data_IF_502459825716
#
_entry.id   IF_502459825716
#
_cell.length_a   1.000
_cell.length_b   1.000
_cell.length_c   1.000
_cell.angle_alpha   90.00
_cell.angle_beta   90.00
_cell.angle_gamma   90.00
#
_symmetry.space_group_name_H-M   'P 1'
#
loop_
_entity.id
_entity.type
_entity.pdbx_description
1 polymer ?
#
# COMPACT_ATOMS: atom_id res chain seq x y z
N UNK A 1 -8.68 -0.72 -16.01
CA UNK A 1 -7.62 0.42 -16.19
C UNK A 1 -7.95 1.71 -15.19
N UNK A 2 -9.21 1.99 -15.47
CA UNK A 2 -9.67 3.19 -14.52
C UNK A 2 -9.09 3.34 -13.30
N UNK A 3 -9.33 2.21 -12.57
CA UNK A 3 -9.50 2.06 -10.72
C UNK A 3 -7.67 2.17 -10.46
N UNK A 4 -6.73 1.22 -10.88
CA UNK A 4 -5.76 1.53 -10.75
C UNK A 4 -4.77 3.07 -10.72
N UNK A 5 -5.47 3.64 -11.87
CA UNK A 5 -5.29 5.22 -12.19
C UNK A 5 -5.59 6.13 -10.80
N UNK A 6 -6.42 5.83 -10.52
CA UNK A 6 -7.30 6.61 -9.08
C UNK A 6 -6.03 5.94 -8.00
N UNK A 7 -6.18 4.69 -7.64
CA UNK A 7 -5.44 4.45 -7.07
C UNK A 7 -3.55 5.29 -7.06
N UNK A 8 -3.22 5.21 -7.93
CA UNK A 8 -1.94 5.51 -8.45
C UNK A 8 -2.08 7.42 -8.25
N UNK A 9 -3.31 7.76 -8.22
CA UNK A 9 -3.33 9.78 -8.04
C UNK A 9 -3.08 9.35 -6.45
N UNK A 10 -3.82 8.72 -5.91
CA UNK A 10 -4.36 8.95 -4.71
C UNK A 10 -3.12 8.93 -3.27
N UNK A 11 -2.14 8.12 -3.94
CA UNK A 11 -0.96 7.37 -3.54
C UNK A 11 0.46 7.72 -4.26
N UNK A 12 0.83 9.07 -3.70
CA UNK A 12 2.02 9.78 -3.85
C UNK A 12 3.22 8.77 -3.39
N UNK A 13 2.77 7.58 -2.80
CA UNK A 13 4.33 7.33 -2.59
C UNK A 13 4.51 6.06 -4.26
N UNK A 14 2.76 6.26 -5.01
CA UNK A 14 3.02 5.22 -5.80
C UNK A 14 3.38 5.78 -7.47
N UNK A 15 3.61 6.71 -7.04
CA UNK A 15 4.10 8.07 -8.54
C UNK A 15 5.55 8.23 -7.94
N UNK A 16 6.31 8.57 -6.91
CA UNK A 16 7.45 9.58 -6.57
C UNK A 16 8.12 8.49 -5.76
N UNK A 17 7.65 7.42 -4.91
CA UNK A 17 7.97 6.97 -3.88
C UNK A 17 9.71 5.96 -4.36
N UNK A 18 10.90 5.79 -3.59
CA UNK A 18 11.41 4.88 -3.54
C UNK A 18 11.26 3.55 -3.61
N UNK A 19 11.19 2.46 -3.98
CA UNK A 19 11.18 1.64 -4.51
C UNK A 19 12.06 0.35 -4.10
N UNK A 20 11.62 -0.46 -2.81
CA UNK A 20 12.51 -1.75 -2.87
C UNK A 20 11.98 -2.65 -1.92
N UNK A 21 12.50 -4.10 -1.93
CA UNK A 21 12.03 -5.07 -1.76
C UNK A 21 13.10 -5.60 -0.72
N UNK A 22 13.25 -5.01 0.36
CA UNK A 22 14.12 -4.88 1.80
C UNK A 22 13.04 -5.80 2.43
N UNK A 23 13.29 -7.01 3.35
CA UNK A 23 12.81 -7.38 4.31
C UNK A 23 11.03 -7.69 3.42
N UNK A 24 11.13 -8.24 2.95
CA UNK A 24 9.71 -8.96 2.05
C UNK A 24 9.99 -10.16 1.69
N UNK A 25 8.88 -11.05 2.78
CA UNK A 25 8.68 -12.52 1.91
C UNK A 25 7.71 -12.73 1.23
N UNK A 26 7.78 -12.97 -0.66
CA UNK A 26 6.60 -13.06 -1.18
C UNK A 26 6.89 -13.10 -2.90
N UNK A 27 5.93 -13.82 -3.84
CA UNK A 27 6.61 -13.63 -5.00
C UNK A 27 6.73 -11.85 -5.59
N UNK A 28 5.86 -11.14 -5.93
CA UNK A 28 5.94 -9.91 -6.61
C UNK A 28 4.98 -9.03 -5.54
N UNK A 29 6.10 -8.78 -4.86
CA UNK A 29 5.85 -8.05 -3.24
C UNK A 29 6.90 -6.76 -3.06
N UNK A 30 7.00 -5.44 -2.92
CA UNK A 30 7.75 -4.53 -2.92
C UNK A 30 6.92 -3.23 -2.14
N UNK A 31 7.91 -2.36 -1.49
CA UNK A 31 7.65 -1.09 -0.85
C UNK A 31 7.94 0.44 -1.31
N UNK A 32 7.63 1.18 -1.17
CA UNK A 32 7.41 2.64 -1.84
C UNK A 32 7.02 3.29 -0.43
N UNK A 33 8.06 4.61 -0.70
CA UNK A 33 8.20 5.54 0.32
C UNK A 33 8.29 7.17 -0.20
N UNK A 34 7.45 8.13 -0.03
CA UNK A 34 8.08 9.32 -0.84
C UNK A 34 7.45 10.38 0.62
N UNK A 35 8.73 11.20 0.45
CA UNK A 35 8.82 12.03 1.90
C UNK A 35 9.23 13.39 0.59
N UNK A 36 8.46 14.06 1.16
CA UNK A 36 9.00 15.92 0.66
C UNK A 36 8.50 16.68 1.77
N UNK A 37 9.89 17.45 2.05
CA UNK A 37 9.76 18.10 3.34
C UNK A 37 8.98 19.27 2.84
N UNK A 38 9.14 19.90 1.34
CA UNK A 38 8.95 21.27 1.54
C UNK A 38 7.23 21.35 1.12
N UNK A 39 6.21 20.19 0.68
CA UNK A 39 5.14 19.98 0.53
C UNK A 39 4.44 19.52 1.88
N UNK A 40 5.60 19.08 2.86
CA UNK A 40 4.94 17.93 4.07
C UNK A 40 4.08 16.68 3.82
N UNK A 41 4.60 16.53 2.52
CA UNK A 41 3.98 14.65 2.15
C UNK A 41 5.15 13.63 2.88
N UNK A 42 4.53 12.90 3.52
CA UNK A 42 4.67 11.51 3.69
C UNK A 42 4.12 10.40 3.24
N UNK A 43 4.38 9.84 2.73
CA UNK A 43 3.24 8.45 2.04
C UNK A 43 4.13 7.20 1.94
N UNK A 44 3.74 6.10 2.36
CA UNK A 44 4.95 4.95 2.41
C UNK A 44 3.52 3.85 2.46
N UNK A 45 3.91 2.85 1.38
CA UNK A 45 2.61 2.12 0.59
C UNK A 45 3.06 0.49 0.67
N UNK A 46 2.50 -0.77 1.25
CA UNK A 46 3.26 -1.94 0.82
C UNK A 46 2.40 -2.55 -0.58
N UNK A 47 2.62 -3.11 -1.14
CA UNK A 47 2.13 -4.13 -2.64
C UNK A 47 2.27 -5.05 -2.95
N UNK A 48 1.45 -6.13 -2.88
CA UNK A 48 1.79 -7.32 -3.54
C UNK A 48 0.68 -7.23 -4.40
N UNK A 49 1.10 -8.46 -5.46
CA UNK A 49 0.69 -8.67 -6.86
C UNK A 49 0.26 -10.49 -6.91
N UNK A 50 -0.77 -10.80 -7.27
CA UNK A 50 -1.30 -11.92 -7.20
C UNK A 50 -1.05 -12.88 -6.03
N UNK A 51 -0.02 -13.00 -5.19
CA UNK A 51 0.47 -13.54 -4.40
C UNK A 51 0.18 -13.11 -3.13
N UNK A 52 0.72 -13.90 -2.07
CA UNK A 52 0.69 -12.73 -0.68
C UNK A 52 2.14 -12.23 -0.27
N UNK A 53 2.47 -11.57 0.58
CA UNK A 53 3.67 -11.26 1.11
C UNK A 53 3.30 -11.04 2.81
N UNK A 54 4.72 -10.92 3.38
CA UNK A 54 5.11 -10.36 4.98
C UNK A 54 6.15 -9.60 4.66
N UNK A 55 6.02 -8.30 5.25
CA UNK A 55 6.84 -7.28 5.15
C UNK A 55 7.27 -7.11 6.47
N UNK A 56 8.43 -6.85 6.45
CA UNK A 56 9.04 -6.54 7.71
C UNK A 56 9.92 -5.73 7.96
N UNK A 57 10.48 -5.11 9.13
CA UNK A 57 11.24 -3.31 8.98
C UNK A 57 9.93 -2.48 8.51
N UNK A 58 8.83 -2.32 8.36
CA UNK A 58 7.97 -1.34 8.24
C UNK A 58 7.90 -0.66 9.25
N UNK A 59 7.55 0.85 9.34
CA UNK A 59 6.69 1.50 10.47
C UNK A 59 5.56 0.96 11.00
N UNK A 60 5.69 1.38 12.50
CA UNK A 60 4.66 1.11 13.41
C UNK A 60 3.16 2.04 13.12
N UNK A 61 1.76 1.33 12.78
CA UNK A 61 0.73 2.35 12.81
C UNK A 61 -0.25 1.86 11.97
N UNK A 62 -1.16 2.50 11.30
CA UNK A 62 -2.35 1.84 10.73
C UNK A 62 -2.52 1.64 9.46
N UNK A 63 -2.49 0.78 8.76
CA UNK A 63 -2.44 0.56 7.61
C UNK A 63 -3.98 0.51 6.93
N UNK A 64 -4.13 1.16 5.45
CA UNK A 64 -5.31 0.46 4.78
C UNK A 64 -5.01 0.12 3.86
N UNK A 65 -5.61 -0.38 2.81
CA UNK A 65 -5.76 -1.12 1.61
C UNK A 65 -6.70 -0.23 0.80
N UNK A 66 -6.22 0.30 -0.44
CA UNK A 66 -6.43 0.95 -1.68
C UNK A 66 -7.87 0.38 -1.67
N UNK A 67 -7.49 -1.31 -2.17
CA UNK A 67 -8.05 -1.70 -2.67
C UNK A 67 -9.11 -2.23 -2.31
N UNK A 68 -9.31 -3.39 -1.05
CA UNK A 68 -10.68 -3.58 -0.12
C UNK A 68 -11.23 -2.41 0.71
N UNK A 69 -10.30 -1.71 1.48
CA UNK A 69 -10.40 -0.69 2.36
C UNK A 69 -10.29 -0.94 4.13
N UNK A 70 -9.42 -2.73 3.94
CA UNK A 70 -9.15 -3.96 5.10
C UNK A 70 -8.28 -2.48 5.54
N UNK A 71 -8.47 -2.58 6.89
CA UNK A 71 -7.08 -1.67 8.08
C UNK A 71 -6.41 -2.82 8.76
N UNK A 72 -5.54 -2.59 8.83
CA UNK A 72 -4.74 -3.72 9.72
C UNK A 72 -3.48 -2.38 10.66
N UNK A 73 -3.70 -2.59 11.81
CA UNK A 73 -2.40 -1.94 12.77
C UNK A 73 -1.19 -2.98 13.17
N UNK A 74 -0.11 -2.38 12.93
CA UNK A 74 1.14 -2.69 12.81
C UNK A 74 1.97 -2.65 14.25
N UNK A 75 2.42 -3.26 15.47
CA UNK A 75 3.25 -2.73 16.45
C UNK A 75 4.31 -3.44 16.37
N UNK A 76 4.40 -4.08 16.00
CA UNK A 76 5.88 -5.19 15.67
C UNK A 76 6.65 -4.95 14.08
N UNK A 77 6.38 -3.76 13.52
CA UNK A 77 6.83 -3.78 12.50
C UNK A 77 6.98 -5.10 11.03
N UNK A 78 5.91 -5.58 11.35
CA UNK A 78 5.72 -6.85 10.15
C UNK A 78 4.07 -6.93 10.47
N UNK A 79 3.87 -6.82 8.94
CA UNK A 79 2.17 -6.88 8.68
C UNK A 79 2.87 -8.48 7.24
N UNK A 80 1.76 -9.36 7.75
CA UNK A 80 1.22 -10.27 6.85
C UNK A 80 0.11 -10.14 5.85
N UNK A 81 0.18 -10.16 4.60
CA UNK A 81 -1.01 -10.07 3.62
C UNK A 81 -0.85 -11.31 3.17
N UNK A 82 -2.36 -11.50 2.99
CA UNK A 82 -2.94 -12.62 2.25
C UNK A 82 -3.29 -12.46 0.51
N UNK A 83 -2.76 -13.64 0.04
CA UNK A 83 -3.06 -13.87 -1.81
C UNK A 83 -4.02 -12.94 -1.80
N UNK A 84 -3.82 -11.79 -3.19
CA UNK A 84 -5.03 -11.56 -3.73
C UNK A 84 -6.07 -12.03 -4.42
N UNK A 85 -5.00 -13.71 -5.09
CA UNK A 85 -5.87 -14.39 -5.90
C UNK A 85 -5.19 -13.62 -7.84
N UNK A 86 -4.57 -14.53 -8.22
CA UNK A 86 -4.04 -13.96 -9.94
C UNK A 86 -5.01 -12.71 -10.40
N UNK A 87 -4.08 -11.78 -10.70
CA UNK A 87 -4.61 -10.72 -11.43
C UNK A 87 -5.07 -9.29 -10.63
N UNK A 88 -5.13 -9.94 -9.29
CA UNK A 88 -5.26 -9.04 -8.15
C UNK A 88 -4.28 -8.56 -7.50
N UNK A 89 -4.31 -7.22 -6.58
CA UNK A 89 -3.25 -6.53 -6.38
C UNK A 89 -3.60 -5.81 -4.56
N UNK A 90 -3.05 -5.61 -3.35
CA UNK A 90 -3.40 -5.51 -2.33
C UNK A 90 -1.89 -4.18 -2.37
N UNK A 91 -2.54 -2.98 -1.70
CA UNK A 91 -1.76 -1.66 -1.71
C UNK A 91 -2.45 -1.14 -0.26
N UNK A 92 -1.26 -1.60 0.73
CA UNK A 92 -1.57 -0.81 1.97
C UNK A 92 -1.12 0.27 2.23
N UNK A 93 -1.42 1.47 3.01
CA UNK A 93 -1.04 2.73 2.88
C UNK A 93 -0.62 2.88 4.32
N UNK A 94 0.17 3.46 4.76
CA UNK A 94 0.09 3.90 6.23
C UNK A 94 -0.01 5.48 6.58
N UNK A 95 -1.44 5.00 7.35
CA UNK A 95 -2.21 6.35 7.45
C UNK A 95 -1.64 7.05 8.64
N UNK A 96 -1.04 7.93 8.38
CA UNK A 96 -0.57 9.40 9.01
C UNK A 96 -0.66 10.87 9.21
N UNK A 97 -2.69 10.27 9.10
CA UNK A 97 -3.51 11.42 9.21
C UNK A 97 -2.89 12.93 8.04
N UNK A 98 -4.30 13.67 8.82
CA UNK A 98 -4.04 15.01 8.18
C UNK A 98 -4.11 14.88 6.58
N UNK A 99 -2.99 15.69 5.77
CA UNK A 99 -2.75 15.62 4.35
C UNK A 99 -2.11 14.16 3.92
N UNK A 100 -1.89 13.35 4.82
CA UNK A 100 -0.86 12.08 4.69
C UNK A 100 -1.82 10.61 5.05
N UNK A 101 -3.43 11.08 4.95
CA UNK A 101 -3.98 10.36 5.34
C UNK A 101 -4.12 8.90 4.41
N UNK A 102 -3.83 7.84 5.12
CA UNK A 102 -4.47 6.68 3.82
C UNK A 102 -5.74 6.62 2.91
N UNK A 103 -6.05 7.01 1.79
CA UNK A 103 -6.97 7.19 0.90
C UNK A 103 -8.31 5.93 1.50
N UNK A 104 -8.12 4.50 2.00
CA UNK A 104 -8.87 3.54 2.40
C UNK A 104 -9.57 3.19 0.97
N UNK A 105 -10.62 2.57 0.90
CA UNK A 105 -10.88 1.84 -0.36
C UNK A 105 -11.46 2.77 -1.62
N UNK A 106 -10.64 2.85 -2.34
CA UNK A 106 -10.79 3.58 -4.11
C UNK A 106 -11.51 3.16 -4.97
N UNK A 107 -12.71 3.53 -5.23
CA UNK A 107 -13.61 3.30 -6.15
C UNK A 107 -14.13 2.20 -6.10
N UNK A 108 -15.07 1.40 -6.83
CA UNK A 108 -15.93 0.21 -7.15
C UNK A 108 -15.29 -1.07 -7.06
N UNK A 109 -15.10 -2.13 -6.80
CA UNK A 109 -14.79 -2.98 -7.70
C UNK A 109 -15.05 -3.81 -8.41
N UNK A 110 -13.97 -4.48 -9.52
CA UNK A 110 -14.27 -4.61 -11.02
C UNK A 110 -14.13 -5.78 -11.17
N UNK A 111 -14.17 -6.59 -12.29
CA UNK A 111 -13.34 -8.11 -12.55
C UNK A 111 -11.74 -8.16 -11.94
N UNK A 112 -11.25 -7.07 -11.36
CA UNK A 112 -9.95 -7.50 -10.98
C UNK A 112 -9.79 -6.21 -10.14
N UNK A 113 -8.74 -6.39 -9.25
CA UNK A 113 -8.64 -5.57 -7.97
C UNK A 113 -10.23 -5.97 -7.02
N UNK A 114 -9.97 -7.10 -6.52
CA UNK A 114 -11.47 -7.32 -6.22
C UNK A 114 -10.93 -7.35 -4.38
#
# INVERSE_FOLDING_TARGET
MQRLNQIRRAVPALQMGQYSTEGITGSMAYKRRYTDTASGTDSFALVTVSGGATYTGIPNGTYKDAVTGDTQVVTGGTLAVAAPGKGNLRVYVLDLGGRNAAPGKIGAAGPYLK
#
